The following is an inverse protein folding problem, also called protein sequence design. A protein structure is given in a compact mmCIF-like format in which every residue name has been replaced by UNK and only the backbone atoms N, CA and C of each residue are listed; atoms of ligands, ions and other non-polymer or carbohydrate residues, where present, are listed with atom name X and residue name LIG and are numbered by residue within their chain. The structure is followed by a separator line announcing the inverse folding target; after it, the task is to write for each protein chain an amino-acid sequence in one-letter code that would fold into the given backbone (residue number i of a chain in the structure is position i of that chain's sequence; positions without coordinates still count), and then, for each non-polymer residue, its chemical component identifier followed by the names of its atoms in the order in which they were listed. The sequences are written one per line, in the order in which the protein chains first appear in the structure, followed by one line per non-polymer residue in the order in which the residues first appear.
data_IF_081185692530
#
_entry.id   IF_081185692530
#
_cell.length_a   1.000
_cell.length_b   1.000
_cell.length_c   1.000
_cell.angle_alpha   90.00
_cell.angle_beta   90.00
_cell.angle_gamma   90.00
#
_symmetry.space_group_name_H-M   'P 1'
#
loop_
_entity.id
_entity.type
_entity.pdbx_description
1 polymer ?
#
# COMPACT_ATOMS: atom_id res chain seq x y z
N UNK A 1 4.73 -3.04 12.70
CA UNK A 1 4.90 -2.36 13.09
C UNK A 1 5.08 -0.87 12.06
N UNK A 2 5.36 -0.91 10.97
CA UNK A 2 5.07 0.35 10.77
C UNK A 2 4.01 1.47 9.99
N UNK A 3 2.92 0.54 10.45
CA UNK A 3 1.83 1.18 9.64
C UNK A 3 1.11 1.85 10.97
N UNK A 4 1.50 0.76 12.18
CA UNK A 4 0.96 1.85 13.53
C UNK A 4 2.08 2.59 14.01
N UNK A 5 3.43 2.50 14.00
CA UNK A 5 4.35 3.26 14.69
C UNK A 5 5.17 4.12 13.86
N UNK A 6 5.11 4.48 12.53
CA UNK A 6 6.15 4.88 11.52
C UNK A 6 7.08 3.76 11.23
N UNK A 7 7.74 4.35 10.04
CA UNK A 7 8.59 3.90 9.51
C UNK A 7 10.12 4.46 10.57
N UNK A 8 10.27 5.08 10.90
CA UNK A 8 10.63 6.07 11.90
C UNK A 8 11.14 4.85 12.99
N UNK A 9 10.27 4.35 13.30
CA UNK A 9 10.06 3.66 15.03
C UNK A 9 10.80 2.36 14.70
N UNK A 10 11.32 1.91 13.56
CA UNK A 10 11.80 1.04 12.95
C UNK A 10 13.65 1.18 13.45
N UNK A 11 14.46 0.03 14.06
CA UNK A 11 15.35 0.13 14.61
C UNK A 11 15.91 -1.28 14.85
N UNK A 12 17.34 -1.46 14.84
CA UNK A 12 17.96 -2.60 15.53
C UNK A 12 17.66 -3.51 16.54
N UNK A 13 17.04 -1.94 17.68
CA UNK A 13 17.20 -2.57 18.92
C UNK A 13 15.32 -2.65 18.94
N UNK A 14 14.41 -2.00 18.19
CA UNK A 14 12.94 -2.29 18.11
C UNK A 14 13.18 -3.80 17.40
N UNK A 15 13.58 -4.25 16.66
CA UNK A 15 13.67 -5.75 16.06
C UNK A 15 14.11 -6.52 16.80
N UNK A 16 15.23 -6.54 17.52
CA UNK A 16 15.81 -7.44 18.12
C UNK A 16 14.36 -7.67 19.54
N UNK A 17 14.12 -6.84 19.44
CA UNK A 17 12.67 -6.76 20.75
C UNK A 17 11.59 -7.62 20.50
N UNK A 18 11.01 -7.15 18.77
CA UNK A 18 10.41 -7.94 18.57
C UNK A 18 10.40 -9.52 17.81
N UNK A 19 11.76 -9.74 17.26
CA UNK A 19 12.16 -10.55 16.87
C UNK A 19 12.87 -11.88 17.59
N UNK A 20 13.29 -11.15 19.15
CA UNK A 20 13.91 -12.25 19.85
C UNK A 20 15.51 -12.28 19.32
N UNK A 21 15.90 -11.61 18.28
CA UNK A 21 17.36 -11.79 17.31
C UNK A 21 18.24 -10.96 18.26
N UNK A 22 19.27 -11.55 18.26
CA UNK A 22 20.32 -10.61 18.49
C UNK A 22 20.89 -9.21 17.86
N UNK A 23 20.95 -8.19 18.62
CA UNK A 23 21.34 -6.99 17.44
C UNK A 23 22.53 -6.63 16.66
N UNK A 24 23.69 -7.78 17.28
CA UNK A 24 24.24 -7.90 16.18
C UNK A 24 24.15 -9.14 15.10
N UNK A 25 23.43 -10.09 14.92
CA UNK A 25 23.01 -10.56 14.00
C UNK A 25 21.98 -9.81 12.71
N UNK A 26 21.28 -8.95 13.43
CA UNK A 26 20.11 -8.03 12.70
C UNK A 26 21.51 -7.32 12.24
N UNK A 27 22.30 -6.45 12.53
CA UNK A 27 23.38 -5.50 11.78
C UNK A 27 24.60 -6.33 10.89
N UNK A 28 24.14 -7.67 10.96
CA UNK A 28 25.52 -8.42 10.22
C UNK A 28 24.48 -8.64 8.54
N UNK A 29 22.74 -8.68 8.65
CA UNK A 29 22.02 -9.07 7.56
C UNK A 29 21.84 -7.59 6.61
N UNK A 30 21.59 -6.65 8.00
CA UNK A 30 21.15 -4.99 7.21
C UNK A 30 22.24 -4.01 7.41
N UNK A 31 23.68 -4.37 7.89
CA UNK A 31 24.31 -3.39 8.38
C UNK A 31 24.01 -1.88 8.83
N UNK A 32 23.02 -1.20 8.70
CA UNK A 32 22.36 0.24 9.03
C UNK A 32 21.01 0.02 9.56
N UNK A 33 20.48 1.18 10.33
CA UNK A 33 18.72 1.10 10.03
C UNK A 33 18.00 1.84 9.24
N UNK A 34 18.69 2.67 7.96
CA UNK A 34 18.41 2.53 6.93
C UNK A 34 17.72 1.61 6.23
N UNK A 35 19.08 0.70 6.07
CA UNK A 35 18.99 -0.21 5.37
C UNK A 35 17.41 -1.53 6.07
N UNK A 36 17.48 -1.27 7.04
CA UNK A 36 16.25 -2.10 7.36
C UNK A 36 15.10 -1.05 6.95
N UNK A 37 14.86 -0.03 7.46
CA UNK A 37 13.74 0.51 6.62
C UNK A 37 13.44 0.12 5.34
N UNK A 38 14.61 0.30 4.31
CA UNK A 38 14.15 0.41 2.98
C UNK A 38 13.62 -1.13 2.80
N UNK A 39 14.34 -2.19 3.39
CA UNK A 39 13.86 -3.73 3.39
C UNK A 39 12.49 -3.72 3.67
N UNK A 40 12.27 -3.47 5.06
CA UNK A 40 11.19 -3.06 5.11
C UNK A 40 9.87 -2.49 4.20
N UNK A 41 10.36 -1.70 3.18
CA UNK A 41 9.02 -0.93 2.01
C UNK A 41 9.18 -2.34 1.38
N UNK A 42 10.14 -2.81 1.15
CA UNK A 42 10.46 -3.96 0.14
C UNK A 42 9.34 -5.11 0.27
N UNK A 43 9.38 -5.48 1.85
CA UNK A 43 8.88 -6.53 2.29
C UNK A 43 7.20 -6.02 2.48
N UNK A 44 6.93 -5.08 2.73
CA UNK A 44 5.66 -4.59 2.60
C UNK A 44 5.08 -4.52 1.08
N UNK A 45 5.90 -4.34 0.26
CA UNK A 45 5.35 -4.67 -1.53
C UNK A 45 5.23 -5.86 -1.50
N UNK A 46 5.99 -6.54 -1.30
CA UNK A 46 6.01 -8.02 -1.38
C UNK A 46 4.29 -8.52 -1.01
N UNK A 47 4.01 -8.55 0.30
CA UNK A 47 3.08 -8.55 1.08
C UNK A 47 1.82 -7.91 -0.04
N UNK A 48 1.93 -6.78 -0.28
CA UNK A 48 0.89 -5.87 -1.03
C UNK A 48 0.39 -6.39 -1.97
N UNK A 49 1.44 -7.13 -2.94
CA UNK A 49 1.20 -7.60 -4.26
C UNK A 49 0.48 -9.01 -3.96
N UNK A 50 0.64 -9.91 -2.90
CA UNK A 50 0.16 -11.39 -2.76
C UNK A 50 -0.97 -10.87 -2.35
N UNK A 51 -1.37 -9.98 -1.15
CA UNK A 51 -2.67 -10.01 -0.82
C UNK A 51 -3.64 -9.19 -1.89
N UNK A 52 -2.95 -7.99 -2.75
CA UNK A 52 -3.78 -7.18 -3.99
C UNK A 52 -3.76 -7.07 -5.37
N UNK A 53 -2.37 -7.39 -5.66
CA UNK A 53 -2.52 -7.55 -7.09
C UNK A 53 -2.44 -9.01 -7.69
N UNK A 54 -1.71 -9.76 -7.17
CA UNK A 54 -1.61 -11.10 -7.41
C UNK A 54 -3.15 -11.91 -7.66
N UNK A 55 -4.17 -11.65 -6.55
CA UNK A 55 -5.45 -12.61 -7.00
C UNK A 55 -6.17 -11.64 -7.87
N UNK A 56 -6.20 -10.57 -8.13
CA UNK A 56 -6.53 -10.28 -9.30
C UNK A 56 -6.48 -10.45 -10.60
N UNK A 57 -4.88 -11.25 -11.06
CA UNK A 57 -4.77 -11.50 -12.16
C UNK A 57 -4.88 -13.04 -12.73
N UNK A 58 -6.11 -13.57 -11.71
CA UNK A 58 -6.71 -14.57 -12.38
C UNK A 58 -8.21 -14.31 -12.94
N UNK A 59 -8.26 -12.64 -13.88
CA UNK A 59 -9.46 -12.44 -14.21
C UNK A 59 -8.55 -11.60 -15.47
N UNK A 60 -9.76 -11.71 -16.05
CA UNK A 60 -9.98 -11.22 -17.82
C UNK A 60 -8.94 -9.82 -17.75
N UNK A 61 -8.52 -9.26 -19.06
CA UNK A 61 -7.64 -7.65 -18.46
C UNK A 61 -9.33 -7.25 -18.83
N UNK A 62 -8.70 -5.50 -18.36
CA UNK A 62 -9.47 -4.84 -18.31
C UNK A 62 -10.43 -4.64 -17.38
N UNK A 63 -11.38 -4.31 -17.85
CA UNK A 63 -12.49 -3.89 -16.53
C UNK A 63 -13.23 -5.42 -15.37
N UNK A 64 -13.00 -6.56 -15.64
CA UNK A 64 -13.42 -7.63 -15.32
C UNK A 64 -11.36 -7.44 -13.94
N UNK A 65 -10.64 -7.28 -14.54
CA UNK A 65 -9.36 -7.35 -13.66
C UNK A 65 -9.18 -5.74 -12.50
N UNK A 66 -9.50 -4.98 -12.67
CA UNK A 66 -9.74 -3.86 -12.13
C UNK A 66 -11.22 -4.14 -11.49
N UNK A 67 -12.24 -4.27 -11.26
CA UNK A 67 -13.03 -4.79 -10.42
C UNK A 67 -12.49 -5.69 -9.54
N UNK A 68 -11.88 -6.75 -10.07
CA UNK A 68 -10.96 -7.98 -8.94
C UNK A 68 -10.00 -7.06 -8.09
N UNK A 69 -9.62 -6.13 -9.02
CA UNK A 69 -8.61 -5.77 -7.94
C UNK A 69 -8.57 -4.74 -6.55
N UNK A 70 -9.92 -3.67 -6.92
CA UNK A 70 -10.51 -3.11 -6.08
C UNK A 70 -10.98 -4.13 -4.78
N UNK A 71 -11.80 -4.72 -5.27
CA UNK A 71 -12.51 -5.96 -4.36
C UNK A 71 -11.18 -6.54 -3.18
N UNK A 72 -10.04 -6.83 -4.03
CA UNK A 72 -8.77 -7.50 -3.14
C UNK A 72 -8.44 -6.43 -2.17
N UNK A 73 -8.07 -4.99 -2.78
CA UNK A 73 -7.99 -4.09 -2.06
C UNK A 73 -8.68 -3.84 -0.54
N UNK A 74 -10.09 -3.74 -0.77
CA UNK A 74 -10.93 -3.61 0.42
C UNK A 74 -10.42 -4.95 1.38
N UNK A 75 -10.76 -5.96 0.35
CA UNK A 75 -10.18 -7.48 1.52
C UNK A 75 -9.46 -6.98 2.16
N UNK A 76 -8.17 -6.85 1.51
CA UNK A 76 -6.39 -6.43 2.49
C UNK A 76 -7.14 -5.87 3.78
N UNK A 77 -7.97 -4.69 3.12
CA UNK A 77 -7.69 -3.40 4.64
C UNK A 77 -9.02 -4.22 5.68
N UNK A 78 -9.71 -5.01 5.32
CA UNK A 78 -10.84 -6.30 6.13
C UNK A 78 -10.49 -7.28 6.84
N UNK A 79 -9.82 -7.22 6.12
CA UNK A 79 -8.24 -8.47 6.80
C UNK A 79 -7.57 -8.24 8.00
N UNK A 80 -6.84 -6.89 7.79
CA UNK A 80 -6.16 -6.28 8.72
C UNK A 80 -4.29 -6.56 8.76
N UNK A 81 -4.33 -6.94 7.56
CA UNK A 81 -3.14 -7.36 6.95
C UNK A 81 -1.34 -6.91 7.19
N UNK A 82 -2.22 -5.41 7.49
CA UNK A 82 -1.67 -4.24 8.53
C UNK A 82 -2.13 -3.88 9.24
N UNK A 83 -1.54 -3.77 10.51
CA UNK A 83 -2.73 -3.13 11.38
C UNK A 83 -3.10 -1.36 11.64
N UNK A 84 -2.20 -1.06 10.64
CA UNK A 84 -2.72 0.62 10.64
C UNK A 84 -3.19 1.19 9.25
N UNK A 85 -3.69 0.15 8.72
CA UNK A 85 -4.32 0.31 7.43
C UNK A 85 -2.94 0.20 6.19
N UNK A 86 -3.25 0.64 5.36
CA UNK A 86 -2.65 0.21 4.06
C UNK A 86 -1.10 1.20 4.13
N UNK A 87 -0.22 0.52 3.70
CA UNK A 87 0.94 0.88 3.99
C UNK A 87 1.24 1.84 3.05
N UNK A 88 1.11 1.89 1.79
CA UNK A 88 1.37 3.09 0.83
C UNK A 88 0.81 4.45 1.48
N UNK A 89 -0.86 4.40 1.91
CA UNK A 89 -1.28 5.40 3.10
C UNK A 89 -0.20 6.11 3.52
N UNK A 90 0.01 5.08 4.42
CA UNK A 90 0.96 5.62 5.64
C UNK A 90 1.93 6.49 6.00
N UNK A 91 2.97 5.45 4.56
CA UNK A 91 4.58 5.87 4.57
C UNK A 91 3.92 7.20 3.75
N UNK A 92 3.24 7.11 3.03
CA UNK A 92 3.22 8.18 1.44
C UNK A 92 3.08 9.64 2.74
N UNK A 93 2.20 9.99 3.76
CA UNK A 93 2.55 10.88 4.63
C UNK A 93 3.55 11.09 5.85
N UNK A 94 4.06 10.18 5.87
CA UNK A 94 5.46 10.37 6.81
C UNK A 94 6.63 10.43 5.91
N UNK A 95 6.57 10.02 4.51
CA UNK A 95 7.87 10.00 4.17
C UNK A 95 8.08 10.98 2.58
N UNK A 96 6.77 11.44 2.88
CA UNK A 96 6.63 11.90 0.63
C UNK A 96 7.40 13.78 0.82
N UNK A 97 7.78 14.21 1.65
CA UNK A 97 8.35 15.49 1.74
C UNK A 97 9.99 14.92 1.99
N UNK A 98 10.32 13.85 2.60
CA UNK A 98 11.90 13.63 2.92
C UNK A 98 12.63 13.33 1.76
N UNK A 99 14.09 13.15 2.27
CA UNK A 99 15.23 12.82 1.36
C UNK A 99 16.01 11.62 1.95
N UNK A 100 16.80 11.00 1.08
CA UNK A 100 17.17 9.56 1.56
C UNK A 100 16.33 8.41 0.72
N UNK A 101 17.49 7.29 1.13
CA UNK A 101 17.11 5.50 0.43
C UNK A 101 15.83 5.61 0.72
N UNK A 102 15.07 5.79 1.78
CA UNK A 102 13.28 5.54 2.45
C UNK A 102 12.33 6.07 1.90
N UNK A 103 12.44 7.38 1.84
CA UNK A 103 12.04 8.17 1.30
C UNK A 103 11.68 8.06 -0.57
N UNK A 104 12.58 7.49 -1.06
CA UNK A 104 12.92 7.24 -2.60
C UNK A 104 12.25 5.76 -2.56
N UNK A 105 12.27 4.53 -1.73
CA UNK A 105 11.88 3.59 -1.74
C UNK A 105 10.43 3.61 -1.43
N UNK A 106 9.51 4.52 -0.87
CA UNK A 106 8.21 4.56 -0.61
C UNK A 106 7.41 5.64 -2.00
N UNK A 107 8.16 6.72 -2.50
CA UNK A 107 7.67 6.85 -3.57
C UNK A 107 8.01 6.47 -5.01
N UNK A 108 8.90 5.36 -4.98
CA UNK A 108 8.90 4.33 -5.78
C UNK A 108 7.84 3.60 -5.83
N UNK A 109 7.65 2.53 -4.53
CA UNK A 109 6.28 1.97 -4.36
C UNK A 109 4.79 2.63 -4.54
N UNK A 110 4.93 4.00 -3.78
CA UNK A 110 3.40 5.14 -4.60
C UNK A 110 3.22 4.92 -5.87
N UNK A 111 4.47 5.18 -6.62
CA UNK A 111 4.49 5.43 -8.23
C UNK A 111 4.18 4.21 -8.74
N UNK A 112 4.31 3.07 -8.60
CA UNK A 112 4.28 1.77 -8.62
C UNK A 112 2.91 1.40 -8.83
N UNK A 113 2.20 1.65 -7.71
CA UNK A 113 1.08 1.65 -7.66
C UNK A 113 -0.06 2.95 -8.60
N UNK A 114 0.06 3.93 -8.62
CA UNK A 114 -0.17 4.42 -9.77
C UNK A 114 -0.11 4.48 -11.10
N UNK A 115 0.73 3.73 -11.34
CA UNK A 115 1.41 3.55 -12.78
C UNK A 115 0.17 2.06 -13.21
N UNK A 116 0.13 1.26 -12.00
CA UNK A 116 -0.89 0.01 -12.09
C UNK A 116 -2.53 0.86 -12.49
N UNK A 117 -2.37 1.66 -11.44
CA UNK A 117 -4.23 2.14 -11.57
C UNK A 117 -4.36 2.38 -13.51
N UNK A 118 -3.38 3.18 -13.43
CA UNK A 118 -3.77 4.10 -15.23
C UNK A 118 -3.27 3.23 -15.90
N UNK A 119 -2.65 2.15 -15.71
CA UNK A 119 -2.38 1.10 -16.90
C UNK A 119 -3.87 0.51 -16.82
N UNK A 120 -4.13 -0.37 -15.98
CA UNK A 120 -5.39 -1.20 -16.03
C UNK A 120 -6.34 -0.36 -16.20
N UNK A 121 -6.67 1.03 -16.06
CA UNK A 121 -7.67 1.58 -16.25
C UNK A 121 -7.83 1.95 -18.06
N UNK A 122 -6.45 1.91 -18.87
CA UNK A 122 -5.93 1.66 -20.48
C UNK A 122 -6.60 0.57 -20.45
N UNK A 123 -6.11 -0.41 -20.41
CA UNK A 123 -6.80 -1.99 -20.42
C UNK A 123 -8.15 -1.80 -20.49
N UNK A 124 -9.02 -0.88 -19.85
CA UNK A 124 -10.02 -1.18 -19.58
C UNK A 124 -10.82 0.04 -20.61
N UNK A 125 -10.17 0.49 -21.17
CA UNK A 125 -10.67 0.93 -22.19
C UNK A 125 -11.39 2.55 -21.77
N UNK A 126 -11.14 3.27 -20.69
CA UNK A 126 -11.62 4.54 -20.23
C UNK A 126 -11.11 5.63 -20.87
N UNK A 127 -11.88 6.64 -20.83
CA UNK A 127 -11.24 7.55 -21.84
C UNK A 127 -10.75 8.71 -20.89
N UNK A 128 -10.51 8.59 -19.70
CA UNK A 128 -9.31 10.08 -19.42
C UNK A 128 -8.68 8.80 -17.89
N UNK A 129 -7.65 7.26 -18.63
CA UNK A 129 -7.06 6.92 -17.11
C UNK A 129 -6.18 7.51 -16.19
N UNK A 130 -5.36 8.70 -16.58
CA UNK A 130 -4.71 9.40 -15.60
C UNK A 130 -5.76 9.86 -14.83
N UNK A 131 -6.59 10.46 -15.25
CA UNK A 131 -7.17 11.11 -14.34
C UNK A 131 -8.65 10.52 -13.47
N UNK A 132 -8.61 9.31 -13.78
CA UNK A 132 -9.32 8.57 -13.32
C UNK A 132 -9.11 7.67 -11.88
N UNK A 133 -7.51 7.47 -12.56
CA UNK A 133 -6.07 6.70 -11.70
C UNK A 133 -5.91 7.73 -10.62
N UNK A 134 -6.50 8.96 -10.18
CA UNK A 134 -5.97 10.02 -9.24
C UNK A 134 -7.23 9.93 -8.26
N UNK A 135 -8.49 10.16 -9.28
CA UNK A 135 -9.81 9.54 -8.30
C UNK A 135 -9.90 8.24 -7.86
N UNK A 136 -9.89 7.18 -8.37
CA UNK A 136 -9.32 5.98 -7.72
C UNK A 136 -8.31 6.02 -6.65
N UNK A 137 -7.57 6.68 -6.69
CA UNK A 137 -6.52 6.74 -5.53
C UNK A 137 -6.83 7.52 -4.38
N UNK A 138 -7.44 8.84 -4.66
CA UNK A 138 -8.23 9.68 -3.68
C UNK A 138 -9.54 8.66 -2.93
N UNK A 139 -9.93 7.92 -3.78
CA UNK A 139 -11.47 7.83 -2.81
C UNK A 139 -10.75 6.75 -1.94
N UNK A 140 -10.08 5.70 -2.28
CA UNK A 140 -8.99 4.22 -1.82
C UNK A 140 -8.29 5.32 -0.76
N UNK A 141 -7.68 6.29 -0.52
CA UNK A 141 -7.02 6.98 0.50
C UNK A 141 -7.95 7.27 1.67
N UNK A 142 -8.88 8.34 0.93
CA UNK A 142 -9.83 8.95 1.76
C UNK A 142 -10.48 7.51 3.16
N UNK A 143 -11.24 6.77 2.52
CA UNK A 143 -11.38 5.43 2.43
C UNK A 143 -10.22 4.65 3.46
N UNK A 144 -9.42 4.59 3.50
CA UNK A 144 -8.46 4.63 4.44
C UNK A 144 -8.40 5.02 6.10
N UNK A 145 -8.08 6.51 5.81
CA UNK A 145 -7.81 7.30 6.71
C UNK A 145 -9.44 7.21 7.39
N UNK A 146 -10.57 7.17 6.91
CA UNK A 146 -11.30 7.33 8.21
C UNK A 146 -12.05 6.12 8.31
N UNK A 147 -11.20 4.73 8.07
CA UNK A 147 -11.21 3.48 8.48
C UNK A 147 -10.24 3.78 9.39
N UNK A 148 -9.38 4.16 9.80
CA UNK A 148 -7.92 3.93 10.65
C UNK A 148 -8.56 5.40 11.90
N UNK A 149 -8.96 6.40 11.70
CA UNK A 149 -9.61 7.00 12.60
C UNK A 149 -11.26 6.80 13.07
N UNK A 150 -12.20 5.88 12.62
CA UNK A 150 -13.32 5.81 12.99
C UNK A 150 -13.76 4.49 13.13
N UNK A 151 -13.10 3.72 12.79
CA UNK A 151 -13.62 2.43 12.87
C UNK A 151 -14.37 1.81 11.48
N UNK A 152 -14.69 2.72 10.62
CA UNK A 152 -15.78 2.73 9.54
C UNK A 152 -15.68 1.79 8.21
N UNK A 153 -15.85 0.44 8.48
CA UNK A 153 -15.40 -0.49 7.43
C UNK A 153 -16.69 0.44 5.89
N UNK A 154 -17.75 0.96 6.44
CA UNK A 154 -18.68 1.27 5.00
C UNK A 154 -17.85 2.67 4.39
N UNK A 155 -17.31 3.32 4.68
CA UNK A 155 -16.07 3.85 3.54
C UNK A 155 -15.08 3.53 3.04
N UNK A 156 -15.02 2.05 3.03
CA UNK A 156 -14.35 1.22 1.80
C UNK A 156 -15.30 0.76 1.17
N UNK A 157 -16.10 0.19 1.52
CA UNK A 157 -17.22 0.23 0.43
C UNK A 157 -18.02 1.18 -0.34
N UNK A 158 -17.98 2.67 0.37
CA UNK A 158 -18.26 3.69 -0.47
C UNK A 158 -17.08 3.93 -1.13
N UNK A 159 -15.88 3.92 -1.27
CA UNK A 159 -14.82 4.43 -1.96
C UNK A 159 -14.64 3.06 -2.84
N UNK A 160 -14.90 2.07 -3.12
CA UNK A 160 -15.15 0.56 -3.93
C UNK A 160 -15.82 0.83 -5.14
N UNK A 161 -17.53 1.56 -4.44
CA UNK A 161 -18.78 1.70 -5.43
C UNK A 161 -18.62 2.99 -6.37
N UNK A 162 -17.63 3.97 -5.73
CA UNK A 162 -17.34 5.17 -6.48
C UNK A 162 -16.31 5.12 -7.51
N UNK A 163 -15.34 3.90 -7.20
CA UNK A 163 -14.32 3.85 -7.84
C UNK A 163 -15.20 3.00 -8.93
N UNK A 164 -15.86 2.12 -8.83
CA UNK A 164 -16.60 0.69 -9.92
C UNK A 164 -17.16 1.85 -10.86
N UNK A 165 -17.84 3.25 -10.69
CA UNK A 165 -18.63 4.03 -11.03
C UNK A 165 -17.81 4.50 -12.47
N UNK A 166 -16.51 4.64 -12.14
CA UNK A 166 -15.57 5.50 -12.75
C UNK A 166 -15.37 4.55 -14.29
N UNK A 167 -15.39 2.80 -13.87
CA UNK A 167 -15.10 1.55 -15.29
C UNK A 167 -16.22 1.39 -15.84
N UNK A 168 -17.68 1.67 -15.39
CA UNK A 168 -18.49 0.57 -16.27
C UNK A 168 -19.00 -0.65 -15.71
#
# INVERSE_FOLDING_TARGET
MATTHGLDSISVGSLARSTGLSKSGILTVFGTREAIQVAAVAEARAIYLDAVVTPAWGHESGRPRLRALLDCWVAYLRAEIFPGGCFIVASTAEYGRREGAVADAVRALKREWLDLLESSLREAGVGDPAGDAFRIDAYLCAANVHRELFGSEKELDRARELALELIG
#
